data_IF_764261321551
#
_entry.id   IF_764261321551
#
_cell.length_a   1.000
_cell.length_b   1.000
_cell.length_c   1.000
_cell.angle_alpha   90.00
_cell.angle_beta   90.00
_cell.angle_gamma   90.00
#
_symmetry.space_group_name_H-M   'P 1'
#
loop_
_entity.id
_entity.type
_entity.pdbx_description
1 polymer ?
#
# COMPACT_ATOMS: atom_id res chain seq x y z
N UNK A 1 -11.87 -14.53 5.50
CA UNK A 1 -11.95 -14.76 4.34
C UNK A 1 -12.28 -13.35 3.88
N UNK A 2 -11.38 -12.51 3.60
CA UNK A 2 -11.66 -10.88 3.16
C UNK A 2 -12.11 -11.16 1.52
N UNK A 3 -13.50 -10.05 1.60
CA UNK A 3 -13.86 -9.61 -0.05
C UNK A 3 -12.42 -9.58 -0.96
N UNK A 4 -13.00 -10.49 -2.32
CA UNK A 4 -11.69 -9.75 -3.05
C UNK A 4 -11.78 -7.80 -3.03
N UNK A 5 -10.95 -7.19 -2.73
CA UNK A 5 -10.65 -6.07 -2.58
C UNK A 5 -10.62 -5.53 -4.71
N UNK A 6 -11.84 -4.52 -4.26
CA UNK A 6 -11.60 -4.06 -5.76
C UNK A 6 -10.35 -3.70 -5.88
N UNK A 7 -9.48 -3.58 -6.93
CA UNK A 7 -8.16 -3.40 -7.29
C UNK A 7 -7.50 -1.89 -6.84
N UNK A 8 -6.45 -1.42 -6.15
CA UNK A 8 -6.00 -0.35 -5.93
C UNK A 8 -6.28 0.25 -6.37
N UNK A 9 -5.78 0.35 -8.00
CA UNK A 9 -6.58 1.38 -9.08
C UNK A 9 -7.74 1.71 -9.27
N UNK A 10 -8.71 0.90 -9.30
CA UNK A 10 -10.10 0.69 -9.36
C UNK A 10 -10.92 1.81 -9.11
N UNK A 11 -10.32 3.18 -7.75
CA UNK A 11 -10.77 3.90 -7.12
C UNK A 11 -11.14 5.25 -7.97
N UNK A 12 -10.75 5.02 -9.08
CA UNK A 12 -10.76 6.24 -9.64
C UNK A 12 -10.17 7.64 -8.79
N UNK A 13 -9.18 7.71 -7.65
CA UNK A 13 -8.93 8.38 -6.72
C UNK A 13 -7.69 8.28 -7.22
N UNK A 14 -6.92 8.90 -7.99
CA UNK A 14 -5.45 8.43 -7.94
C UNK A 14 -4.63 7.25 -7.99
N UNK A 15 -3.25 6.90 -8.17
CA UNK A 15 -2.19 5.95 -8.22
C UNK A 15 -1.45 6.19 -9.62
N UNK A 16 -1.14 4.94 -9.59
CA UNK A 16 0.10 4.46 -11.32
C UNK A 16 -0.91 3.61 -12.07
N UNK A 17 -1.27 4.41 -13.08
CA UNK A 17 -2.32 3.46 -14.00
C UNK A 17 -2.16 1.97 -14.55
N UNK A 18 -0.37 1.74 -14.17
CA UNK A 18 -0.13 0.38 -14.78
C UNK A 18 -0.46 -0.49 -13.23
N UNK A 19 -0.77 -1.43 -13.04
CA UNK A 19 -1.14 -2.72 -11.68
C UNK A 19 0.60 -3.13 -11.15
N UNK A 20 1.68 -3.18 -11.85
CA UNK A 20 2.54 -3.37 -11.54
C UNK A 20 3.54 -2.36 -10.84
N UNK A 21 2.76 -0.92 -10.96
CA UNK A 21 3.71 -0.10 -9.80
C UNK A 21 2.81 0.30 -8.98
N UNK A 22 1.63 -0.49 -8.48
CA UNK A 22 1.01 -0.20 -7.37
C UNK A 22 1.44 -1.09 -6.03
N UNK A 23 2.29 -0.54 -5.14
CA UNK A 23 2.35 -1.23 -3.95
C UNK A 23 1.43 -2.26 -2.96
N UNK A 24 2.21 -3.34 -3.16
CA UNK A 24 1.50 -4.59 -2.18
C UNK A 24 2.37 -4.88 -0.84
N UNK A 25 1.47 -5.20 -0.02
CA UNK A 25 2.34 -5.19 1.35
C UNK A 25 3.28 -6.60 1.08
N UNK A 26 3.36 -7.39 0.21
CA UNK A 26 3.99 -8.64 -0.30
C UNK A 26 5.25 -8.01 -0.80
N UNK A 27 4.78 -7.22 -1.70
CA UNK A 27 6.47 -6.46 -2.62
C UNK A 27 7.34 -5.58 -1.79
N UNK A 28 6.78 -4.69 -0.70
CA UNK A 28 7.44 -4.14 0.46
C UNK A 28 8.11 -5.23 1.02
N UNK A 29 7.59 -6.09 2.02
CA UNK A 29 8.15 -7.29 2.23
C UNK A 29 9.38 -8.03 1.85
N UNK A 30 9.19 -8.35 0.46
CA UNK A 30 10.08 -8.91 -0.59
C UNK A 30 11.20 -8.23 -0.46
N UNK A 31 11.14 -6.70 -0.77
CA UNK A 31 12.02 -5.47 -0.85
C UNK A 31 13.18 -5.49 0.51
N UNK A 32 12.52 -5.83 1.80
CA UNK A 32 13.09 -5.29 2.61
C UNK A 32 13.22 -6.59 3.21
N UNK A 33 13.62 -7.80 2.78
CA UNK A 33 14.24 -9.36 3.43
C UNK A 33 15.25 -8.86 4.11
N UNK A 34 15.35 -9.72 5.61
CA UNK A 34 15.77 -9.57 6.89
C UNK A 34 16.02 -8.37 7.49
N UNK A 35 15.16 -7.27 7.05
CA UNK A 35 14.57 -6.46 8.41
C UNK A 35 13.38 -6.71 9.04
N UNK A 36 13.38 -6.17 10.21
CA UNK A 36 11.98 -6.18 11.17
C UNK A 36 10.93 -5.74 10.10
N UNK A 37 9.73 -6.48 10.11
CA UNK A 37 8.66 -5.64 10.00
C UNK A 37 8.03 -5.52 11.24
N UNK A 38 7.51 -4.18 11.31
CA UNK A 38 6.96 -3.35 12.37
C UNK A 38 5.63 -3.42 12.51
N UNK A 39 4.89 -2.64 10.86
CA UNK A 39 3.68 -2.75 10.54
C UNK A 39 3.39 -3.04 9.36
N UNK A 40 2.43 -3.38 8.23
CA UNK A 40 2.13 -3.98 7.05
C UNK A 40 0.64 -3.84 7.05
N UNK A 41 0.13 -2.77 6.67
CA UNK A 41 -1.43 -2.80 6.36
C UNK A 41 -1.97 -2.26 5.23
N UNK A 42 -2.47 -3.14 5.07
CA UNK A 42 -3.67 -3.17 3.85
C UNK A 42 -5.31 -2.28 3.74
N UNK A 43 -5.90 -1.48 3.68
CA UNK A 43 -6.79 -0.16 4.09
C UNK A 43 -7.50 0.50 3.01
N UNK A 44 -8.48 0.22 2.83
CA UNK A 44 -9.24 1.55 2.02
C UNK A 44 -9.66 2.85 3.19
N UNK A 45 -9.78 3.66 2.68
CA UNK A 45 -10.01 4.95 3.57
C UNK A 45 -10.49 5.98 2.47
N UNK A 46 -11.51 6.53 2.78
CA UNK A 46 -11.55 7.69 2.34
C UNK A 46 -10.56 9.13 2.81
N UNK A 47 -9.74 9.64 1.76
CA UNK A 47 -8.63 10.90 1.78
C UNK A 47 -8.68 11.95 1.11
N UNK A 48 -8.49 12.92 1.71
CA UNK A 48 -8.43 14.18 0.46
C UNK A 48 -7.01 14.53 0.30
N UNK A 49 -7.12 14.10 -1.56
CA UNK A 49 -5.94 14.16 -1.93
C UNK A 49 -6.44 15.48 -3.36
N UNK A 50 -6.78 16.25 -2.79
CA UNK A 50 -7.49 17.22 -3.73
C UNK A 50 -8.90 17.09 -5.06
N UNK A 51 -8.99 18.10 -5.13
CA UNK A 51 -9.92 17.96 -6.09
C UNK A 51 -10.35 17.00 -7.22
N UNK A 52 -9.36 16.41 -7.68
CA UNK A 52 -9.45 15.87 -8.86
C UNK A 52 -9.28 14.06 -8.33
N UNK A 53 -9.27 14.00 -7.12
CA UNK A 53 -8.62 12.44 -6.02
C UNK A 53 -9.03 12.10 -4.60
N UNK A 54 -10.38 13.04 -4.86
CA UNK A 54 -11.10 13.18 -3.50
C UNK A 54 -11.76 11.89 -3.30
N UNK A 55 -12.18 10.76 -2.72
CA UNK A 55 -12.46 10.10 -2.52
C UNK A 55 -12.15 8.41 -1.72
N UNK A 56 -12.46 7.63 -1.73
CA UNK A 56 -11.94 6.25 -0.73
C UNK A 56 -10.61 5.14 -1.91
N UNK A 57 -9.55 5.32 -1.19
CA UNK A 57 -8.28 5.10 -1.83
C UNK A 57 -7.94 3.73 -0.80
N UNK A 58 -7.29 3.26 -1.83
CA UNK A 58 -6.16 1.85 -1.47
C UNK A 58 -5.22 2.65 -1.19
N UNK A 59 -4.42 2.12 0.08
CA UNK A 59 -3.83 2.77 0.91
C UNK A 59 -2.66 1.36 1.71
N UNK A 60 -1.31 1.60 1.25
CA UNK A 60 -0.37 0.40 2.26
C UNK A 60 0.43 1.22 3.26
N UNK A 61 0.43 1.16 4.25
CA UNK A 61 0.91 1.18 5.39
C UNK A 61 2.01 0.23 5.88
N UNK A 62 3.00 1.02 5.30
CA UNK A 62 4.22 -0.26 6.13
C UNK A 62 6.04 0.42 6.15
N UNK A 63 6.09 -0.07 7.83
CA UNK A 63 7.34 0.62 8.33
C UNK A 63 8.04 -0.69 8.77
N UNK A 64 9.52 -1.08 8.27
CA UNK A 64 10.30 -1.84 8.44
C UNK A 64 11.44 -1.49 9.24
N UNK A 65 12.52 -2.27 10.11
CA UNK A 65 13.23 -1.76 10.68
C UNK A 65 14.46 -2.45 10.01
N UNK A 66 15.44 -1.62 9.52
CA UNK A 66 17.00 -2.85 9.17
C UNK A 66 17.84 -3.21 10.62
N UNK A 67 18.02 -4.13 10.59
CA UNK A 67 18.92 -4.68 11.37
C UNK A 67 20.21 -4.05 11.76
N UNK A 68 20.70 -3.74 12.96
CA UNK A 68 22.08 -3.26 13.39
C UNK A 68 23.18 -4.00 12.95
N UNK A 69 23.93 -3.52 11.96
CA UNK A 69 25.29 -4.33 11.71
C UNK A 69 25.66 -4.72 13.51
N UNK A 70 26.70 -6.41 13.34
CA UNK A 70 27.06 -5.97 14.46
C UNK A 70 28.70 -5.78 14.09
#
# INVERSE_FOLDING_TARGET
MLPPDPARNGYGTGGPPAAENIHEPAHLEAGSAGWEVLLAADRAETIPEGPAHAGLSGLVDFVARKPLSA
#
